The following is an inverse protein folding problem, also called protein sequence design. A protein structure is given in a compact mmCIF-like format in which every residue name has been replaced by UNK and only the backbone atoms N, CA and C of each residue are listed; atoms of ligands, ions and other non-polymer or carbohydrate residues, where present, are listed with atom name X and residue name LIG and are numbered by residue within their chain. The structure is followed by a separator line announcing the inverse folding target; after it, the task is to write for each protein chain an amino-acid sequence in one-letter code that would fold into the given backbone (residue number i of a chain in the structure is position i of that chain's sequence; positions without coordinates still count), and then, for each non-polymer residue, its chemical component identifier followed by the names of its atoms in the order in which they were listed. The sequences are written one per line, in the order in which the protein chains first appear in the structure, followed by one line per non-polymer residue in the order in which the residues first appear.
data_IF_854323982574
#
_entry.id   IF_854323982574
#
_cell.length_a   1.000
_cell.length_b   1.000
_cell.length_c   1.000
_cell.angle_alpha   90.00
_cell.angle_beta   90.00
_cell.angle_gamma   90.00
#
_symmetry.space_group_name_H-M   'P 1'
#
loop_
_entity.id
_entity.type
_entity.pdbx_description
1 polymer ?
#
# COMPACT_ATOMS: atom_id res chain seq x y z
N UNK A 1 -42.59 -13.79 25.52
CA UNK A 1 -41.11 -12.97 25.46
C UNK A 1 -40.50 -13.28 23.95
N UNK A 2 -40.65 -12.40 23.11
CA UNK A 2 -40.08 -12.91 21.52
C UNK A 2 -38.74 -12.71 21.38
N UNK A 3 -37.96 -13.45 21.25
CA UNK A 3 -36.71 -12.83 20.81
C UNK A 3 -36.54 -12.67 19.08
N UNK A 4 -36.88 -11.30 18.88
CA UNK A 4 -36.32 -10.27 17.44
C UNK A 4 -34.70 -11.23 17.07
N UNK A 5 -34.83 -12.19 16.44
CA UNK A 5 -33.39 -12.50 15.95
C UNK A 5 -33.20 -11.42 15.16
N UNK A 6 -32.25 -10.67 15.04
CA UNK A 6 -32.14 -9.63 14.02
C UNK A 6 -30.50 -10.38 13.10
N UNK A 7 -31.38 -11.11 12.16
CA UNK A 7 -30.32 -11.74 11.35
C UNK A 7 -29.69 -10.39 10.35
N UNK A 8 -28.71 -10.63 11.44
CA UNK A 8 -27.49 -9.40 10.68
C UNK A 8 -27.03 -9.87 9.20
N UNK A 9 -27.60 -9.42 8.37
CA UNK A 9 -27.16 -9.94 6.83
C UNK A 9 -26.03 -9.00 6.72
N UNK A 10 -24.74 -9.98 6.49
CA UNK A 10 -23.63 -9.84 6.58
C UNK A 10 -23.28 -9.39 4.99
N UNK A 11 -23.04 -8.37 4.73
CA UNK A 11 -22.87 -8.16 3.62
C UNK A 11 -21.22 -8.26 2.97
N UNK A 12 -21.53 -9.70 1.93
CA UNK A 12 -20.12 -10.02 1.40
C UNK A 12 -19.87 -8.77 0.08
N UNK A 13 -18.54 -9.10 0.00
CA UNK A 13 -18.01 -8.48 -1.07
C UNK A 13 -18.03 -9.27 -2.42
N UNK A 14 -18.47 -8.41 -3.57
CA UNK A 14 -18.59 -9.02 -4.65
C UNK A 14 -17.22 -10.00 -5.46
N UNK A 15 -17.25 -11.17 -6.02
CA UNK A 15 -16.19 -11.74 -7.05
C UNK A 15 -15.00 -10.72 -7.37
N UNK A 16 -15.82 -10.04 -8.48
CA UNK A 16 -15.62 -8.97 -9.26
C UNK A 16 -14.57 -7.87 -8.36
N UNK A 17 -15.78 -6.99 -7.15
CA UNK A 17 -14.57 -6.07 -6.46
C UNK A 17 -13.53 -7.00 -5.55
N UNK A 18 -13.13 -8.07 -5.00
CA UNK A 18 -11.95 -8.97 -4.73
C UNK A 18 -10.87 -9.06 -5.41
N UNK A 19 -11.28 -9.29 -7.55
CA UNK A 19 -10.20 -9.29 -8.10
C UNK A 19 -9.93 -7.93 -8.34
N UNK A 20 -10.68 -7.64 -8.64
CA UNK A 20 -9.73 -5.69 -8.79
C UNK A 20 -9.18 -5.15 -7.72
N UNK A 21 -9.03 -5.54 -6.29
CA UNK A 21 -8.71 -5.17 -5.28
C UNK A 21 -7.32 -5.95 -5.31
N UNK A 22 -7.16 -6.85 -5.35
CA UNK A 22 -6.32 -8.24 -5.75
C UNK A 22 -4.74 -7.69 -6.86
N UNK A 23 -5.80 -7.14 -7.87
CA UNK A 23 -4.79 -6.59 -9.14
C UNK A 23 -4.00 -5.30 -8.73
N UNK A 24 -4.98 -4.45 -7.77
CA UNK A 24 -4.46 -3.14 -7.88
C UNK A 24 -3.70 -3.32 -6.14
N UNK A 25 -4.10 -3.96 -5.24
CA UNK A 25 -2.82 -4.05 -4.56
C UNK A 25 -1.80 -5.00 -4.84
N UNK A 26 -1.46 -5.86 -5.97
CA UNK A 26 -0.24 -6.28 -6.21
C UNK A 26 0.68 -5.58 -7.21
N UNK A 27 -0.36 -4.66 -8.00
CA UNK A 27 0.43 -3.44 -9.00
C UNK A 27 1.13 -2.46 -7.99
N UNK A 28 0.15 -1.52 -6.33
CA UNK A 28 1.15 -1.27 -5.90
C UNK A 28 2.13 -1.95 -4.89
N UNK A 29 2.27 -3.19 -4.71
CA UNK A 29 3.74 -4.11 -3.92
C UNK A 29 4.27 -3.80 -5.27
N UNK A 30 4.15 -4.29 -6.16
CA UNK A 30 5.45 -4.39 -6.99
C UNK A 30 6.01 -2.58 -7.32
N UNK A 31 4.80 -1.67 -7.28
CA UNK A 31 5.47 -0.39 -7.65
C UNK A 31 6.70 -0.07 -6.15
N UNK A 32 6.18 -0.55 -4.77
CA UNK A 32 6.88 -0.48 -3.79
C UNK A 32 8.50 -1.47 -3.76
N UNK A 33 8.05 -2.52 -4.50
CA UNK A 33 9.49 -3.33 -5.07
C UNK A 33 10.09 -3.19 -5.66
N UNK A 34 9.82 -2.41 -6.31
CA UNK A 34 10.77 -1.60 -7.17
C UNK A 34 11.29 -0.68 -6.92
N UNK A 35 10.92 0.08 -5.87
CA UNK A 35 11.57 1.52 -5.12
C UNK A 35 12.50 0.66 -4.08
N UNK A 36 12.40 -0.68 -3.50
CA UNK A 36 13.16 -1.70 -2.57
C UNK A 36 14.47 -1.81 -3.49
N UNK A 37 14.28 -2.18 -4.95
CA UNK A 37 15.36 -2.32 -5.98
C UNK A 37 16.69 -1.57 -5.98
N UNK A 38 15.80 0.10 -6.51
CA UNK A 38 16.28 1.29 -6.54
C UNK A 38 17.02 1.64 -6.09
N UNK A 39 16.94 1.55 -4.19
CA UNK A 39 16.79 2.07 -2.72
C UNK A 39 18.26 1.16 -2.22
N UNK A 40 18.52 -0.22 -2.79
CA UNK A 40 18.84 -1.22 -2.78
C UNK A 40 20.86 -0.54 -3.48
N UNK A 41 20.46 -0.43 -4.95
CA UNK A 41 21.52 0.17 -6.07
C UNK A 41 22.05 1.47 -5.07
N UNK A 42 21.19 2.48 -4.28
CA UNK A 42 21.71 4.00 -3.92
C UNK A 42 23.23 3.64 -3.18
N UNK A 43 23.22 2.25 -2.03
CA UNK A 43 24.07 2.19 -0.96
C UNK A 43 25.09 1.43 -1.65
N UNK A 44 24.94 0.86 -3.11
CA UNK A 44 26.13 0.35 -3.70
C UNK A 44 27.22 1.22 -4.75
N UNK A 45 26.41 2.27 -5.22
CA UNK A 45 26.96 3.07 -6.10
C UNK A 45 27.16 4.74 -5.46
N UNK A 46 27.90 5.15 -4.71
CA UNK A 46 27.87 6.26 -3.61
C UNK A 46 28.12 7.48 -4.63
N UNK A 47 27.05 7.87 -4.77
CA UNK A 47 26.69 9.62 -5.64
C UNK A 47 26.35 9.70 -6.96
N UNK A 48 25.75 8.73 -7.00
CA UNK A 48 24.61 8.24 -8.73
C UNK A 48 23.18 8.53 -8.63
N UNK A 49 23.14 9.85 -9.15
CA UNK A 49 22.46 11.04 -8.75
C UNK A 49 21.02 10.50 -9.76
N UNK A 50 21.21 9.79 -10.70
CA UNK A 50 19.97 9.25 -11.58
C UNK A 50 19.29 8.05 -11.05
N UNK A 51 20.15 7.39 -10.34
CA UNK A 51 19.81 6.10 -9.15
C UNK A 51 18.87 6.98 -8.67
N UNK A 52 18.84 7.91 -7.82
CA UNK A 52 18.19 9.11 -6.51
C UNK A 52 17.33 9.00 -7.37
N UNK A 53 17.07 9.98 -8.39
CA UNK A 53 16.03 10.12 -8.98
C UNK A 53 15.17 9.10 -9.57
N UNK A 54 15.35 7.95 -9.61
CA UNK A 54 14.76 7.01 -10.52
C UNK A 54 13.74 6.46 -9.08
N UNK A 55 13.99 6.35 -7.78
CA UNK A 55 13.43 5.76 -6.56
C UNK A 55 12.58 6.93 -6.61
N UNK A 56 12.67 7.95 -6.87
CA UNK A 56 11.99 9.65 -6.79
C UNK A 56 10.56 8.96 -7.19
N UNK A 57 10.90 8.88 -8.82
CA UNK A 57 9.94 8.85 -9.52
C UNK A 57 9.22 7.21 -9.22
N UNK A 58 9.85 6.33 -9.14
CA UNK A 58 9.12 4.67 -8.96
C UNK A 58 7.99 5.59 -7.35
N UNK A 59 8.49 6.26 -6.64
CA UNK A 59 7.74 6.46 -5.34
C UNK A 59 6.49 6.96 -5.27
N UNK A 60 6.36 8.30 -6.10
CA UNK A 60 5.67 8.94 -6.82
C UNK A 60 4.91 7.98 -7.90
N UNK A 61 5.39 7.07 -8.54
CA UNK A 61 4.35 6.05 -9.16
C UNK A 61 3.56 5.61 -7.63
N UNK A 62 4.20 4.88 -6.90
CA UNK A 62 3.84 4.12 -6.25
C UNK A 62 2.66 4.43 -4.96
N UNK A 63 2.86 5.85 -4.56
CA UNK A 63 1.86 6.49 -3.48
C UNK A 63 0.63 6.60 -4.82
N UNK A 64 0.44 7.03 -6.14
CA UNK A 64 -0.60 7.22 -7.10
C UNK A 64 -0.99 5.85 -7.30
N UNK A 65 -0.62 4.84 -6.88
CA UNK A 65 -1.50 3.76 -7.36
C UNK A 65 -1.79 3.38 -5.92
N UNK A 66 -1.36 3.49 -4.72
CA UNK A 66 -1.90 3.27 -3.22
C UNK A 66 -3.07 4.13 -3.18
N UNK A 67 -3.23 5.53 -3.53
CA UNK A 67 -4.25 6.32 -3.60
C UNK A 67 -5.09 5.84 -4.41
N UNK A 68 -5.24 5.34 -5.56
CA UNK A 68 -6.24 4.71 -6.49
C UNK A 68 -6.65 3.51 -5.98
N UNK A 69 -5.73 2.23 -5.33
CA UNK A 69 -6.64 1.48 -4.19
C UNK A 69 -6.94 1.94 -3.08
N UNK A 70 -6.61 2.98 -2.34
CA UNK A 70 -7.58 3.30 -0.98
C UNK A 70 -8.94 4.13 -1.83
N UNK A 71 -9.16 4.63 -3.04
CA UNK A 71 -10.69 5.00 -3.51
C UNK A 71 -11.15 3.56 -3.84
N UNK A 72 -11.15 2.99 -4.55
CA UNK A 72 -11.28 1.73 -5.08
C UNK A 72 -11.88 1.12 -3.49
N UNK A 73 -11.06 0.77 -2.32
CA UNK A 73 -11.48 0.49 -1.34
C UNK A 73 -12.84 0.56 -0.97
N UNK A 74 -12.31 2.16 -0.82
CA UNK A 74 -13.30 3.03 0.08
C UNK A 74 -14.69 2.91 -1.34
N UNK A 75 -14.82 2.65 -2.52
CA UNK A 75 -16.05 2.80 -2.87
C UNK A 75 -16.55 1.26 -2.87
N UNK A 76 -15.96 0.40 -3.17
CA UNK A 76 -16.00 -1.19 -3.07
C UNK A 76 -16.41 -2.14 -2.19
N UNK A 77 -15.61 -1.86 -1.45
CA UNK A 77 -15.39 -2.75 0.24
C UNK A 77 -15.57 -2.02 1.45
N UNK A 78 -15.57 -1.04 1.23
CA UNK A 78 -15.99 -0.53 2.63
C UNK A 78 -17.23 -1.02 3.72
N UNK A 79 -18.19 -0.85 2.92
CA UNK A 79 -19.47 -1.91 3.72
C UNK A 79 -19.46 -3.62 4.15
N UNK A 80 -18.06 -4.32 3.24
CA UNK A 80 -18.11 -5.82 3.23
C UNK A 80 -16.70 -5.84 4.20
N UNK A 81 -15.99 -4.78 3.41
CA UNK A 81 -14.45 -5.39 4.58
C UNK A 81 -14.11 -4.23 4.89
N UNK A 82 -14.24 -3.62 6.02
CA UNK A 82 -14.24 -2.03 6.58
C UNK A 82 -12.70 -2.17 7.31
N UNK A 83 -12.20 -3.36 7.26
CA UNK A 83 -10.58 -3.47 8.11
C UNK A 83 -9.90 -2.96 7.07
N UNK A 84 -9.75 -3.85 5.26
CA UNK A 84 -9.44 -4.36 4.33
C UNK A 84 -9.49 -2.34 3.87
N UNK A 85 -10.54 -1.78 4.13
CA UNK A 85 -10.37 -0.31 3.61
C UNK A 85 -10.24 0.23 4.38
N UNK A 86 -9.85 0.54 5.98
CA UNK A 86 -9.00 1.36 6.74
C UNK A 86 -7.58 0.90 6.51
N UNK A 87 -6.79 -0.21 6.34
CA UNK A 87 -5.70 -0.58 5.84
C UNK A 87 -4.91 -0.28 4.66
N UNK A 88 -6.17 0.09 3.68
CA UNK A 88 -5.49 0.41 2.61
C UNK A 88 -5.48 2.06 2.30
N UNK A 89 -6.46 2.67 3.36
CA UNK A 89 -6.20 3.78 3.18
C UNK A 89 -4.79 4.69 4.02
N UNK A 90 -4.43 3.73 5.45
CA UNK A 90 -3.14 3.66 5.75
C UNK A 90 -2.07 3.72 5.49
N UNK A 91 -2.18 2.25 4.51
CA UNK A 91 -1.12 2.12 3.25
C UNK A 91 -0.98 3.51 2.44
N UNK A 92 -1.97 4.15 1.67
CA UNK A 92 -1.97 5.24 1.46
C UNK A 92 -1.44 6.52 1.59
N UNK A 93 -1.48 7.13 3.05
CA UNK A 93 -0.97 7.61 3.90
C UNK A 93 0.97 7.94 4.50
N UNK A 94 0.89 6.42 4.73
CA UNK A 94 2.03 5.73 5.27
C UNK A 94 2.85 5.92 3.83
N UNK A 95 2.42 5.64 2.46
CA UNK A 95 3.35 5.76 0.86
C UNK A 95 3.37 7.48 1.00
N UNK A 96 2.09 8.12 0.85
CA UNK A 96 2.75 9.69 1.09
C UNK A 96 3.91 10.20 1.86
N UNK A 97 3.41 9.75 3.32
CA UNK A 97 4.49 10.06 3.86
C UNK A 97 5.94 9.68 4.07
N UNK A 98 5.94 8.65 3.47
CA UNK A 98 7.21 8.14 2.75
C UNK A 98 7.91 8.91 1.85
N UNK A 99 7.10 9.37 0.59
CA UNK A 99 7.66 10.35 -0.02
C UNK A 99 8.40 11.56 0.51
N UNK A 100 7.13 11.86 1.60
CA UNK A 100 7.61 13.48 1.82
C UNK A 100 8.87 13.23 2.75
N UNK A 101 9.20 12.22 3.41
CA UNK A 101 10.62 11.66 4.07
C UNK A 101 11.93 11.59 3.39
N UNK A 102 11.36 11.03 1.96
CA UNK A 102 12.60 11.01 0.83
C UNK A 102 12.68 12.75 0.87
N UNK A 103 12.19 13.58 0.49
CA UNK A 103 12.36 14.61 0.34
C UNK A 103 13.15 15.78 1.26
N UNK A 104 12.50 15.03 2.55
CA UNK A 104 13.74 15.83 3.78
C UNK A 104 14.91 15.06 3.83
N UNK A 105 15.21 14.21 3.25
CA UNK A 105 16.22 13.70 3.43
C UNK A 105 17.20 13.85 1.85
N UNK A 106 16.81 13.83 1.02
CA UNK A 106 17.54 14.25 -0.42
C UNK A 106 17.45 15.46 -0.64
N UNK A 107 16.38 16.62 -0.46
CA UNK A 107 16.20 17.55 -0.76
C UNK A 107 17.03 18.63 0.24
N UNK A 108 16.90 18.49 1.22
CA UNK A 108 17.04 19.08 2.75
C UNK A 108 18.33 18.79 3.68
N UNK A 109 18.70 17.91 2.96
CA UNK A 109 19.66 17.14 3.45
C UNK A 109 19.32 16.39 4.93
N UNK A 110 18.47 15.64 5.64
CA UNK A 110 17.74 16.03 7.05
C UNK A 110 18.28 14.05 7.38
N UNK A 111 19.66 13.73 6.85
CA UNK A 111 19.57 12.28 7.31
C UNK A 111 19.47 11.36 8.23
N UNK A 112 19.16 12.31 9.48
CA UNK A 112 18.43 11.75 10.77
C UNK A 112 17.46 11.11 10.39
N UNK A 113 16.64 11.23 9.51
CA UNK A 113 15.54 10.60 8.93
C UNK A 113 15.59 9.24 8.53
N UNK A 114 17.00 9.22 8.16
CA UNK A 114 17.02 7.47 7.21
C UNK A 114 16.54 6.18 8.09
N UNK A 115 17.13 6.79 9.87
CA UNK A 115 16.89 5.29 10.48
C UNK A 115 15.22 5.01 10.66
N UNK A 116 14.33 5.97 10.32
CA UNK A 116 12.97 6.34 10.56
C UNK A 116 12.25 5.86 9.13
N UNK A 117 12.76 6.25 8.18
CA UNK A 117 12.37 5.81 6.60
C UNK A 117 12.35 4.85 6.40
N UNK A 118 13.55 4.18 6.74
CA UNK A 118 13.86 2.66 6.19
C UNK A 118 13.04 2.01 6.72
N UNK A 119 13.17 1.51 8.32
CA UNK A 119 12.04 0.81 9.21
C UNK A 119 10.30 1.01 8.26
N UNK A 120 10.07 2.06 8.30
CA UNK A 120 8.67 2.42 7.72
C UNK A 120 8.51 1.82 6.25
N UNK A 121 9.08 2.00 5.62
CA UNK A 121 9.20 1.37 4.10
C UNK A 121 9.04 0.09 4.14
N UNK A 122 9.91 -0.92 5.15
CA UNK A 122 9.67 -2.68 4.93
C UNK A 122 8.03 -2.30 5.53
N UNK A 123 7.33 -1.88 6.76
CA UNK A 123 6.76 -2.14 7.14
C UNK A 123 5.53 -1.56 6.12
N UNK A 124 5.64 -0.48 5.29
CA UNK A 124 4.57 -0.44 3.90
C UNK A 124 4.68 -1.37 3.03
N UNK A 125 5.84 -1.86 2.49
CA UNK A 125 6.03 -3.07 1.96
C UNK A 125 5.30 -4.62 2.27
N UNK A 126 5.28 -4.69 3.58
CA UNK A 126 4.67 -5.96 4.53
C UNK A 126 3.15 -5.58 4.58
N UNK A 127 2.70 -4.70 4.84
CA UNK A 127 1.72 -4.03 4.58
C UNK A 127 0.78 -4.11 3.27
N UNK A 128 1.09 -4.09 2.42
CA UNK A 128 1.04 -4.15 0.84
C UNK A 128 0.50 -5.33 0.20
N UNK A 129 1.93 -6.74 0.71
CA UNK A 129 2.34 -7.97 0.52
C UNK A 129 1.07 -8.58 1.33
N UNK A 130 0.52 -8.44 2.41
CA UNK A 130 -0.34 -8.68 3.07
C UNK A 130 -1.93 -8.56 2.99
N UNK A 131 -1.97 -7.32 2.36
CA UNK A 131 -3.09 -6.94 1.62
C UNK A 131 -3.75 -7.63 0.61
N UNK A 132 -2.83 -7.88 -0.07
CA UNK A 132 -2.52 -8.37 -1.84
C UNK A 132 -2.78 -9.99 -1.25
N UNK A 133 -2.15 -10.20 -0.21
CA UNK A 133 -2.62 -12.43 -0.13
C UNK A 133 -3.96 -12.24 0.18
N UNK A 134 -4.98 -11.45 1.55
CA UNK A 134 -5.68 -11.02 2.07
C UNK A 134 -6.66 -11.13 1.12
N UNK A 135 -6.65 -10.12 -0.28
CA UNK A 135 -7.63 -10.25 -1.41
C UNK A 135 -7.34 -11.82 -2.18
N UNK A 136 -6.71 -12.00 -2.14
CA UNK A 136 -6.44 -13.73 -2.92
C UNK A 136 -7.10 -14.33 -2.44
N UNK A 137 -6.88 -14.93 -0.75
CA UNK A 137 -7.41 -15.65 -0.12
C UNK A 137 -9.10 -15.28 0.51
N UNK A 138 -9.70 -14.30 0.40
CA UNK A 138 -11.01 -13.98 -0.03
C UNK A 138 -12.23 -14.75 -1.24
N UNK A 139 -10.90 -14.54 -2.35
CA UNK A 139 -11.33 -14.30 -3.52
C UNK A 139 -11.22 -16.01 -3.56
N UNK A 140 -10.51 -16.55 -2.94
CA UNK A 140 -10.59 -18.63 -3.26
C UNK A 140 -11.73 -19.00 -1.78
N UNK A 141 -11.99 -18.30 -1.18
CA UNK A 141 -13.35 -18.38 0.03
C UNK A 141 -14.81 -18.38 -0.25
N UNK A 142 -14.59 -17.35 -1.38
CA UNK A 142 -16.00 -17.01 -2.58
C UNK A 142 -16.30 -17.66 -3.87
N UNK A 143 -15.30 -18.98 -4.30
CA UNK A 143 -15.83 -19.44 -5.00
C UNK A 143 -16.34 -21.07 -4.95
#
# INVERSE_FOLDING_TARGET
MTTYDRSTTRTTASTGALRGFAALTGITSLAIFLQAVTAGQFLQQEGNEAWVEAHGVIADVAWGFALVTAIFALVTLRKAQPRLTVLTVVLFVLTLGQTGMGHLITDLGQDAWIPVHVPVAFVVFGLTAWLSFKAAQLRRASR
#
